data_IF_007418982575
#
_entry.id   IF_007418982575
#
_cell.length_a   1.000
_cell.length_b   1.000
_cell.length_c   1.000
_cell.angle_alpha   90.00
_cell.angle_beta   90.00
_cell.angle_gamma   90.00
#
_symmetry.space_group_name_H-M   'P 1'
#
loop_
_entity.id
_entity.type
_entity.pdbx_description
1 polymer ?
#
# COMPACT_ATOMS: atom_id res chain seq x y z
N UNK A 1 18.26 17.48 -16.20
CA UNK A 1 18.36 15.86 -16.37
C UNK A 1 17.83 15.10 -15.49
N UNK A 2 18.03 15.74 -14.44
CA UNK A 2 17.68 14.62 -13.20
C UNK A 2 16.27 14.33 -13.51
N UNK A 3 15.32 15.63 -13.15
CA UNK A 3 13.86 15.43 -13.31
C UNK A 3 13.31 14.81 -13.74
N UNK A 4 12.85 14.57 -15.47
CA UNK A 4 12.79 14.15 -16.14
C UNK A 4 12.90 12.64 -16.00
N UNK A 5 13.87 11.88 -15.75
CA UNK A 5 14.38 10.60 -15.74
C UNK A 5 13.16 10.06 -14.60
N UNK A 6 13.12 10.64 -13.36
CA UNK A 6 12.49 10.15 -12.22
C UNK A 6 11.02 10.31 -12.08
N UNK A 7 10.43 11.24 -13.27
CA UNK A 7 9.42 11.21 -13.98
C UNK A 7 8.76 9.82 -14.77
N UNK A 8 10.22 9.83 -15.88
CA UNK A 8 9.70 8.61 -16.53
C UNK A 8 9.90 7.31 -15.91
N UNK A 9 10.91 6.96 -15.04
CA UNK A 9 11.28 5.61 -13.96
C UNK A 9 9.35 5.64 -13.29
N UNK A 10 8.86 6.44 -12.90
CA UNK A 10 7.20 6.47 -12.27
C UNK A 10 6.09 6.38 -13.08
N UNK A 11 6.17 6.50 -14.29
CA UNK A 11 5.42 6.48 -15.38
C UNK A 11 5.77 4.97 -15.48
N UNK A 12 6.74 4.01 -15.65
CA UNK A 12 7.01 2.85 -16.53
C UNK A 12 6.78 2.08 -14.76
N UNK A 13 6.83 2.02 -13.92
CA UNK A 13 6.25 1.82 -12.58
C UNK A 13 4.35 1.65 -12.80
N UNK A 14 3.97 2.54 -12.85
CA UNK A 14 2.27 2.81 -13.09
C UNK A 14 2.24 1.82 -14.11
N UNK A 15 2.44 2.39 -15.19
CA UNK A 15 2.30 1.10 -16.60
C UNK A 15 2.55 -0.39 -16.08
N UNK A 16 3.37 -0.84 -15.36
CA UNK A 16 3.79 -2.38 -15.44
C UNK A 16 2.68 -2.57 -14.15
N UNK A 17 2.51 -1.92 -13.28
CA UNK A 17 1.40 -2.57 -12.35
C UNK A 17 0.04 -2.64 -12.31
N UNK A 18 -0.34 -1.62 -13.66
CA UNK A 18 -1.47 -1.44 -14.00
C UNK A 18 -1.75 -2.71 -15.31
N UNK A 19 -0.49 -3.14 -15.75
CA UNK A 19 -0.84 -4.06 -16.49
C UNK A 19 -0.50 -5.03 -16.04
N UNK A 20 -0.18 -5.52 -14.94
CA UNK A 20 0.25 -6.69 -14.06
C UNK A 20 -1.65 -7.05 -13.42
N UNK A 21 -2.04 -6.12 -13.32
CA UNK A 21 -3.97 -5.72 -12.78
C UNK A 21 -4.54 -6.39 -13.34
N UNK A 22 -4.25 -6.51 -14.64
CA UNK A 22 -5.29 -6.80 -15.70
C UNK A 22 -5.84 -8.53 -15.82
N UNK A 23 -4.30 -9.05 -15.06
CA UNK A 23 -4.93 -10.83 -15.06
C UNK A 23 -6.50 -11.56 -14.37
N UNK A 24 -6.48 -10.68 -14.21
CA UNK A 24 -8.03 -11.10 -13.26
C UNK A 24 -9.43 -9.90 -13.56
N UNK A 25 -10.39 -11.03 -13.81
CA UNK A 25 -12.05 -10.31 -13.75
C UNK A 25 -12.42 -9.01 -12.82
N UNK A 26 -11.22 -8.04 -12.61
CA UNK A 26 -11.63 -7.08 -11.34
C UNK A 26 -12.78 -5.75 -12.21
N UNK A 27 -13.45 -5.19 -11.39
CA UNK A 27 -14.63 -4.44 -11.57
C UNK A 27 -14.27 -3.30 -12.18
N UNK A 28 -13.21 -3.55 -12.65
CA UNK A 28 -12.35 -1.82 -13.03
C UNK A 28 -11.18 -1.80 -14.11
N UNK A 29 -11.79 -0.64 -14.85
CA UNK A 29 -10.47 -1.24 -16.65
C UNK A 29 -9.02 -0.56 -16.18
N UNK A 30 -7.79 -0.94 -16.67
CA UNK A 30 -6.78 -0.48 -16.64
C UNK A 30 -6.47 1.04 -16.67
N UNK A 31 -7.07 1.71 -17.60
CA UNK A 31 -7.26 2.85 -17.93
C UNK A 31 -7.55 3.67 -16.41
N UNK A 32 -9.06 3.75 -15.70
CA UNK A 32 -9.26 4.25 -14.57
C UNK A 32 -8.26 3.94 -13.70
N UNK A 33 -7.50 2.63 -13.38
CA UNK A 33 -6.33 2.79 -12.73
C UNK A 33 -4.81 3.23 -12.78
N UNK A 34 -4.68 4.01 -14.21
CA UNK A 34 -3.74 4.45 -14.26
C UNK A 34 -3.84 5.79 -14.37
N UNK A 35 -5.23 6.19 -14.10
CA UNK A 35 -5.72 7.95 -14.28
C UNK A 35 -5.62 7.84 -12.68
N UNK A 36 -5.85 7.58 -11.95
CA UNK A 36 -6.20 7.50 -10.46
C UNK A 36 -4.54 7.82 -9.96
N UNK A 37 -3.87 6.36 -10.69
CA UNK A 37 -2.14 6.94 -10.04
C UNK A 37 -1.71 8.09 -10.67
N UNK A 38 -1.99 8.40 -11.71
CA UNK A 38 -1.31 9.19 -12.59
C UNK A 38 -1.93 10.70 -11.81
N UNK A 39 -2.91 10.46 -11.03
CA UNK A 39 -3.59 12.31 -10.81
C UNK A 39 -2.60 12.12 -9.66
N UNK A 40 -2.75 11.21 -8.58
CA UNK A 40 -1.75 11.32 -7.49
C UNK A 40 -0.89 11.63 -7.66
N UNK A 41 0.42 11.39 -8.40
CA UNK A 41 1.80 11.97 -8.75
C UNK A 41 2.26 13.00 -9.58
N UNK A 42 0.64 13.85 -9.78
CA UNK A 42 0.61 14.93 -10.08
C UNK A 42 0.57 16.36 -9.00
N UNK A 43 -0.49 15.41 -8.28
CA UNK A 43 -0.84 15.96 -7.52
C UNK A 43 0.46 15.87 -5.83
N UNK A 44 0.58 14.93 -5.66
CA UNK A 44 2.11 14.82 -4.59
C UNK A 44 3.24 14.60 -5.63
N UNK A 45 4.26 15.44 -6.08
CA UNK A 45 5.31 15.39 -6.94
C UNK A 45 6.32 14.97 -6.25
N UNK A 46 6.28 15.44 -4.97
CA UNK A 46 7.53 14.96 -3.72
C UNK A 46 7.73 13.59 -3.60
N UNK A 47 6.51 13.38 -2.87
CA UNK A 47 6.37 11.49 -2.65
C UNK A 47 6.15 10.80 -4.17
N UNK A 48 5.69 11.22 -5.09
CA UNK A 48 5.82 10.49 -6.01
C UNK A 48 4.65 8.93 -6.20
N UNK A 49 5.05 7.96 -6.74
CA UNK A 49 4.62 6.89 -7.04
C UNK A 49 5.74 5.75 -6.05
N UNK A 50 5.04 4.99 -5.08
CA UNK A 50 4.99 3.83 -4.83
C UNK A 50 4.38 2.84 -5.39
N UNK A 51 5.34 1.26 -5.22
CA UNK A 51 4.74 0.00 -5.89
C UNK A 51 3.30 -0.30 -5.08
N UNK A 52 3.47 0.16 -3.27
CA UNK A 52 2.47 -0.46 -2.76
C UNK A 52 0.78 0.38 -2.87
N UNK A 53 0.90 1.65 -3.84
CA UNK A 53 0.16 2.29 -4.07
C UNK A 53 -0.69 1.76 -4.86
N UNK A 54 -0.50 1.14 -6.23
CA UNK A 54 -1.23 0.33 -6.54
C UNK A 54 -2.63 -0.46 -6.51
N UNK A 55 -1.99 -1.65 -5.59
CA UNK A 55 -2.86 -3.05 -4.74
C UNK A 55 -4.07 -1.87 -4.28
N UNK A 56 -3.63 -0.73 -3.41
CA UNK A 56 -4.95 0.16 -2.57
C UNK A 56 -5.71 0.71 -3.86
N UNK A 57 -5.11 1.51 -4.67
CA UNK A 57 -6.31 2.15 -5.78
C UNK A 57 -6.89 1.22 -6.49
N UNK A 58 -6.67 0.03 -6.63
CA UNK A 58 -7.23 -1.21 -7.15
C UNK A 58 -8.59 -1.55 -6.46
N UNK A 59 -8.03 -1.85 -4.92
CA UNK A 59 -9.29 -1.85 -4.11
C UNK A 59 -10.15 -1.14 -4.11
N UNK A 60 -10.14 0.16 -4.46
CA UNK A 60 -10.92 1.27 -4.10
C UNK A 60 -11.74 1.21 -5.49
N UNK A 61 -11.31 1.05 -6.62
CA UNK A 61 -11.67 0.87 -7.75
C UNK A 61 -12.49 -0.28 -8.30
N UNK A 62 -12.61 -1.49 -7.22
CA UNK A 62 -13.38 -2.24 -7.68
C UNK A 62 -14.81 -2.10 -6.26
N UNK A 63 -15.00 -1.27 -5.70
CA UNK A 63 -16.06 -0.97 -4.79
C UNK A 63 -16.56 0.19 -5.21
N UNK A 64 -15.93 1.80 -5.91
CA UNK A 64 -16.15 2.55 -6.20
C UNK A 64 -15.66 3.33 -7.47
N UNK A 65 -16.90 4.59 -8.15
CA UNK A 65 -16.20 5.30 -9.13
C UNK A 65 -15.11 6.22 -8.84
N UNK A 66 -14.25 5.88 -10.12
CA UNK A 66 -13.01 6.34 -10.00
C UNK A 66 -12.92 7.73 -9.37
N UNK A 67 -13.53 8.89 -9.93
CA UNK A 67 -13.51 10.16 -8.76
C UNK A 67 -13.35 10.01 -6.82
N UNK A 68 -14.33 9.06 -6.84
CA UNK A 68 -14.34 9.04 -5.28
C UNK A 68 -13.44 7.79 -5.38
N UNK A 69 -13.11 6.31 -5.57
CA UNK A 69 -11.64 6.09 -5.17
C UNK A 69 -10.93 7.21 -5.10
N UNK A 70 -10.42 8.51 -6.06
CA UNK A 70 -9.45 9.06 -6.35
C UNK A 70 -9.01 10.02 -4.57
N UNK A 71 -10.82 10.50 -4.54
CA UNK A 71 -10.38 11.09 -2.84
C UNK A 71 -10.60 10.28 -2.81
N UNK A 72 -10.58 9.04 -1.81
CA UNK A 72 -10.66 8.19 -0.40
C UNK A 72 -9.43 7.30 -0.72
N UNK A 73 -8.63 7.58 -1.64
CA UNK A 73 -7.14 7.24 -2.12
C UNK A 73 -6.04 8.35 -1.45
N UNK A 74 -6.96 9.20 -1.58
CA UNK A 74 -6.02 10.58 -1.09
C UNK A 74 -5.73 10.50 0.33
N UNK A 75 -7.08 10.72 0.77
CA UNK A 75 -7.62 10.38 2.04
C UNK A 75 -6.29 9.23 2.95
N UNK A 76 -6.44 8.27 2.53
CA UNK A 76 -5.52 7.04 3.01
C UNK A 76 -4.07 7.23 2.45
N UNK A 77 -3.89 7.93 1.89
CA UNK A 77 -2.30 8.31 1.72
C UNK A 77 -1.83 9.43 2.65
N UNK A 78 -2.62 10.34 2.73
CA UNK A 78 -2.31 11.68 3.76
C UNK A 78 -2.32 11.56 5.32
N UNK A 79 -3.74 11.12 4.97
CA UNK A 79 -4.30 10.93 6.76
C UNK A 79 -3.91 9.53 7.75
N UNK A 80 -3.90 8.49 7.08
CA UNK A 80 -4.25 7.07 7.42
C UNK A 80 -2.37 6.20 7.35
N UNK A 81 -2.23 6.68 6.34
CA UNK A 81 -0.84 5.96 6.27
C UNK A 81 0.25 7.35 5.87
N UNK A 82 0.54 8.41 6.88
CA UNK A 82 1.70 9.46 6.78
C UNK A 82 2.78 8.99 6.57
N UNK A 83 3.68 9.36 5.54
CA UNK A 83 5.28 8.76 5.46
C UNK A 83 5.60 7.17 5.24
N UNK A 84 4.22 6.11 5.06
CA UNK A 84 4.49 5.19 4.63
C UNK A 84 4.92 5.12 3.48
N UNK A 85 4.60 6.07 2.41
CA UNK A 85 4.89 5.79 0.72
C UNK A 85 6.53 6.93 0.44
N UNK A 86 6.73 7.22 1.30
CA UNK A 86 7.95 7.98 1.87
C UNK A 86 9.59 7.70 1.83
N UNK A 87 10.25 7.87 0.84
CA UNK A 87 12.12 7.42 0.82
C UNK A 87 12.17 7.01 1.98
N UNK A 88 12.81 5.84 2.39
CA UNK A 88 13.05 5.22 3.60
C UNK A 88 12.57 4.23 4.37
N UNK A 89 11.57 4.36 3.93
CA UNK A 89 10.14 3.81 4.81
C UNK A 89 10.35 3.52 6.18
N UNK A 90 10.70 4.99 7.03
CA UNK A 90 11.10 5.47 8.33
C UNK A 90 9.66 5.02 9.02
N UNK A 91 8.51 5.39 8.71
CA UNK A 91 6.94 5.35 9.30
C UNK A 91 7.00 3.49 9.45
N UNK A 92 7.04 2.56 8.63
CA UNK A 92 6.83 1.36 8.19
C UNK A 92 7.53 0.81 9.40
N UNK A 93 8.90 1.05 9.38
CA UNK A 93 10.10 0.44 10.10
C UNK A 93 9.72 0.73 11.78
N UNK A 94 8.82 1.83 12.33
CA UNK A 94 8.73 1.87 13.09
C UNK A 94 7.17 1.43 13.75
N UNK A 95 6.66 1.13 12.97
CA UNK A 95 4.86 0.48 13.29
C UNK A 95 5.57 -1.32 13.41
N UNK A 96 6.63 -1.73 12.52
CA UNK A 96 7.40 -2.62 12.71
C UNK A 96 8.04 -3.25 13.77
N UNK A 97 8.46 -2.36 14.60
CA UNK A 97 8.81 -2.03 15.97
C UNK A 97 7.97 -2.43 17.08
N UNK A 98 7.01 -1.32 16.74
CA UNK A 98 5.62 -1.95 17.45
C UNK A 98 5.21 -3.17 17.26
N UNK A 99 4.46 -3.92 15.98
CA UNK A 99 4.05 -5.06 15.56
C UNK A 99 5.23 -6.48 16.75
N UNK A 100 6.26 -6.21 16.76
CA UNK A 100 7.52 -6.95 17.20
C UNK A 100 7.35 -7.03 18.69
N UNK A 101 7.11 -5.68 19.09
CA UNK A 101 7.34 -5.72 20.95
C UNK A 101 5.71 -6.22 21.35
N UNK A 102 4.51 -5.92 20.25
CA UNK A 102 2.97 -6.63 20.38
C UNK A 102 3.56 -7.87 20.75
N UNK A 103 3.88 -8.63 19.46
CA UNK A 103 4.04 -10.38 19.63
C UNK A 103 4.95 -10.47 20.73
N UNK A 104 6.58 -9.98 21.39
CA UNK A 104 6.88 -10.46 22.36
C UNK A 104 5.60 -10.29 23.38
N UNK A 105 4.75 -9.57 23.65
CA UNK A 105 3.64 -9.47 24.88
C UNK A 105 2.29 -10.46 24.03
N UNK A 106 2.28 -10.36 23.68
CA UNK A 106 1.23 -11.60 23.20
C UNK A 106 1.33 -13.03 22.38
N UNK A 107 2.67 -12.68 21.82
CA UNK A 107 3.01 -14.49 21.78
C UNK A 107 4.40 -14.58 21.77
N UNK A 108 5.28 -15.06 22.84
CA UNK A 108 6.44 -14.85 23.74
C UNK A 108 7.33 -16.27 22.71
N UNK A 109 6.32 -17.38 22.24
CA UNK A 109 7.32 -18.32 21.62
C UNK A 109 7.39 -17.94 20.16
N UNK A 110 6.57 -17.07 19.59
CA UNK A 110 6.63 -17.18 18.24
C UNK A 110 7.91 -15.72 18.45
N UNK A 111 7.75 -15.16 18.89
CA UNK A 111 8.73 -13.87 19.40
C UNK A 111 10.20 -14.11 19.15
N UNK A 112 10.53 -15.23 19.96
CA UNK A 112 11.39 -15.84 20.61
C UNK A 112 12.18 -17.11 19.13
N UNK A 113 10.67 -17.62 18.47
CA UNK A 113 11.22 -18.30 17.28
C UNK A 113 11.92 -17.55 16.42
N UNK A 114 10.98 -16.09 16.13
CA UNK A 114 11.49 -15.04 14.75
C UNK A 114 12.92 -15.07 15.20
N UNK A 115 13.07 -14.24 16.34
CA UNK A 115 13.94 -13.36 16.69
C UNK A 115 15.37 -14.48 16.71
N UNK A 116 15.49 -15.95 17.00
CA UNK A 116 16.47 -16.92 16.88
C UNK A 116 16.65 -17.10 15.38
N UNK A 117 15.61 -16.95 14.74
CA UNK A 117 16.21 -17.15 13.06
C UNK A 117 16.36 -15.45 12.58
N UNK A 118 16.68 -14.68 13.02
CA UNK A 118 16.89 -13.09 12.61
C UNK A 118 16.09 -12.85 11.72
N UNK A 119 14.41 -13.15 11.75
CA UNK A 119 13.51 -12.93 11.03
C UNK A 119 13.06 -11.54 11.35
N UNK A 120 13.41 -10.72 10.72
CA UNK A 120 13.59 -9.06 11.30
C UNK A 120 11.44 -8.98 10.46
N UNK A 121 10.74 -8.09 11.12
CA UNK A 121 9.83 -7.56 11.06
C UNK A 121 9.46 -7.25 9.75
N UNK A 122 10.46 -5.85 9.16
CA UNK A 122 10.39 -6.17 7.84
C UNK A 122 10.26 -6.66 6.70
N UNK A 123 10.96 -8.00 6.70
CA UNK A 123 10.99 -9.04 5.46
C UNK A 123 9.11 -9.21 5.19
N UNK A 124 8.24 -9.04 6.54
CA UNK A 124 6.97 -9.64 5.63
C UNK A 124 5.75 -8.51 6.36
N UNK A 125 5.90 -6.78 7.08
CA UNK A 125 5.26 -6.61 7.26
C UNK A 125 4.82 -5.49 6.31
N UNK A 126 6.05 -4.77 5.35
CA UNK A 126 6.27 -3.69 4.88
C UNK A 126 5.12 -4.04 3.45
N UNK A 127 4.84 -5.27 2.90
CA UNK A 127 3.73 -5.56 2.12
C UNK A 127 2.54 -5.22 3.26
N UNK A 128 2.30 -6.24 4.05
CA UNK A 128 0.87 -6.22 4.70
C UNK A 128 0.44 -4.86 4.94
N UNK A 129 1.91 -3.66 5.61
CA UNK A 129 0.95 -2.24 6.23
C UNK A 129 0.82 -1.57 5.10
N UNK A 130 2.11 -1.46 3.30
CA UNK A 130 1.97 -0.87 2.70
C UNK A 130 0.50 -0.75 1.70
N UNK A 131 0.18 -2.13 1.56
CA UNK A 131 -0.94 -2.73 0.50
C UNK A 131 -2.18 -2.60 1.60
N UNK A 132 -2.51 -2.28 2.83
CA UNK A 132 -3.62 -2.85 3.86
C UNK A 132 -4.05 -4.23 3.83
N UNK A 133 -3.37 -5.13 3.49
CA UNK A 133 -3.19 -6.61 3.46
C UNK A 133 -3.92 -6.66 2.40
N UNK A 134 -4.07 -6.05 1.49
CA UNK A 134 -4.82 -6.49 0.07
C UNK A 134 -4.43 -7.67 -0.91
N UNK A 135 -3.21 -7.86 -0.79
CA UNK A 135 -2.36 -8.40 -1.35
C UNK A 135 -1.82 -10.20 -0.94
N UNK A 136 -1.91 -10.01 0.83
CA UNK A 136 -1.54 -11.19 1.37
C UNK A 136 -3.04 -12.09 2.41
N UNK A 137 -3.97 -11.52 2.04
CA UNK A 137 -5.60 -11.98 3.05
C UNK A 137 -6.14 -12.21 1.74
N UNK A 138 -7.29 -13.31 1.75
CA UNK A 138 -8.45 -13.93 1.09
C UNK A 138 -9.48 -12.22 1.01
N UNK A 139 -10.21 -11.90 -0.41
CA UNK A 139 -10.78 -11.26 -0.63
C UNK A 139 -11.81 -10.66 0.93
N UNK A 140 -12.45 -11.73 1.10
CA UNK A 140 -13.62 -11.55 2.12
C UNK A 140 -12.95 -11.00 3.08
N UNK A 141 -11.59 -11.37 4.09
CA UNK A 141 -11.07 -11.04 5.21
C UNK A 141 -10.39 -9.43 4.73
N UNK A 142 -9.68 -9.07 3.81
CA UNK A 142 -9.71 -7.74 2.68
C UNK A 142 -10.53 -6.98 2.98
N UNK A 143 -11.60 -7.11 2.75
CA UNK A 143 -12.83 -6.54 3.07
C UNK A 143 -13.21 -5.76 4.82
N UNK A 144 -13.08 -6.83 5.03
CA UNK A 144 -13.18 -7.08 6.72
C UNK A 144 -12.05 -5.93 7.05
N UNK A 145 -11.04 -6.09 7.32
CA UNK A 145 -9.92 -5.26 7.47
C UNK A 145 -10.20 -3.70 7.41
N UNK A 146 -10.44 -3.73 6.03
CA UNK A 146 -10.71 -2.07 5.42
C UNK A 146 -11.76 -1.60 6.10
N UNK A 147 -12.90 -2.22 6.49
CA UNK A 147 -14.14 -1.91 7.25
C UNK A 147 -13.68 -0.75 8.45
N UNK A 148 -12.65 -2.24 9.39
CA UNK A 148 -12.19 -1.20 10.48
C UNK A 148 -11.18 -0.38 10.13
N UNK A 149 -10.50 -0.49 9.22
CA UNK A 149 -9.59 0.71 9.11
C UNK A 149 -9.94 1.95 8.86
N UNK A 150 -11.22 2.03 8.12
CA UNK A 150 -11.78 3.41 8.27
C UNK A 150 -12.40 3.97 8.97
N UNK A 151 -13.08 2.89 10.15
CA UNK A 151 -13.79 3.13 11.22
C UNK A 151 -12.96 3.52 12.40
N UNK A 152 -11.47 2.74 12.31
CA UNK A 152 -10.73 3.26 14.02
C UNK A 152 -9.70 3.74 13.60
N UNK A 153 -9.32 3.91 12.36
CA UNK A 153 -7.63 4.43 11.58
C UNK A 153 -6.56 3.32 11.91
#
# INVERSE_FOLDING_TARGET
>A
MHVGLMALRRRVMIEADTAASAAGNKGFSQKELFRLLKAWTLLHPEEGYCQGQAPVAATLLMQMPVEEAFYCFIQICEKYLPGYYSPGLKAIQMDGDILFSLLRRHSYSTYRHLKKQNVDPVFYMVEWFMCIFCRTLPWPTVLRVWDMFFCEG
#
